data_IF_583788071150
#
_entry.id   IF_583788071150
#
_cell.length_a   1.000
_cell.length_b   1.000
_cell.length_c   1.000
_cell.angle_alpha   90.00
_cell.angle_beta   90.00
_cell.angle_gamma   90.00
#
_symmetry.space_group_name_H-M   'P 1'
#
loop_
_entity.id
_entity.type
_entity.pdbx_description
1 polymer ?
#
# COMPACT_ATOMS: atom_id res chain seq x y z
N UNK A 1 20.03 33.59 2.78
CA UNK A 1 18.80 32.66 2.84
C UNK A 1 17.73 32.65 1.65
N UNK A 2 17.85 33.31 0.84
CA UNK A 2 16.39 32.68 -0.21
C UNK A 2 16.39 31.87 -1.12
N UNK A 3 17.57 31.23 -1.30
CA UNK A 3 17.98 30.57 -3.07
C UNK A 3 17.06 28.83 -2.88
N UNK A 4 17.31 28.54 -1.07
CA UNK A 4 16.88 27.45 -0.89
C UNK A 4 14.84 27.11 -0.85
N UNK A 5 14.43 27.98 -0.48
CA UNK A 5 13.07 27.93 -0.74
C UNK A 5 12.32 28.15 -2.51
N UNK A 6 12.95 28.83 -3.18
CA UNK A 6 12.74 29.13 -4.80
C UNK A 6 12.55 27.54 -5.35
N UNK A 7 14.13 27.17 -5.21
CA UNK A 7 14.26 25.55 -5.71
C UNK A 7 13.16 24.66 -5.28
N UNK A 8 12.90 24.55 -3.80
CA UNK A 8 12.05 23.90 -3.27
C UNK A 8 10.47 23.81 -4.21
N UNK A 9 10.29 25.22 -4.05
CA UNK A 9 8.97 25.38 -4.61
C UNK A 9 8.63 25.05 -5.83
N UNK A 10 9.93 25.04 -6.94
CA UNK A 10 9.89 24.75 -8.35
C UNK A 10 10.40 23.32 -8.47
N UNK A 11 10.62 22.45 -7.74
CA UNK A 11 10.99 21.07 -7.78
C UNK A 11 9.31 20.62 -7.19
N UNK A 12 8.85 21.05 -6.36
CA UNK A 12 7.29 20.44 -5.68
C UNK A 12 6.19 20.71 -6.83
N UNK A 13 6.28 22.12 -7.44
CA UNK A 13 5.64 22.00 -8.74
C UNK A 13 5.69 21.23 -9.92
N UNK A 14 7.18 20.72 -9.84
CA UNK A 14 7.36 19.93 -11.33
C UNK A 14 7.08 18.78 -11.20
N UNK A 15 7.15 17.90 -9.66
CA UNK A 15 6.64 16.59 -9.42
C UNK A 15 5.10 16.72 -9.64
N UNK A 16 4.27 17.44 -8.87
CA UNK A 16 2.97 18.16 -8.98
C UNK A 16 2.17 17.60 -10.84
N UNK A 17 2.78 18.33 -12.04
CA UNK A 17 2.59 18.26 -13.23
C UNK A 17 3.08 16.75 -13.67
N UNK A 18 3.69 16.11 -13.11
CA UNK A 18 4.59 14.83 -13.75
C UNK A 18 3.12 13.99 -13.08
N UNK A 19 2.71 13.93 -11.60
CA UNK A 19 1.45 13.11 -11.38
C UNK A 19 0.64 13.12 -12.44
N UNK A 20 0.22 14.70 -12.37
CA UNK A 20 -1.28 14.66 -13.21
C UNK A 20 -0.91 14.29 -14.62
N UNK A 21 0.13 14.33 -15.07
CA UNK A 21 0.34 13.77 -16.66
C UNK A 21 0.82 12.33 -16.68
N UNK A 22 1.22 11.34 -15.54
CA UNK A 22 0.81 9.90 -15.56
C UNK A 22 -0.21 9.60 -14.98
N UNK A 23 -1.43 10.34 -14.34
CA UNK A 23 -2.78 10.27 -13.71
C UNK A 23 -3.34 10.75 -14.66
N UNK A 24 -3.44 10.71 -15.95
CA UNK A 24 -4.67 11.65 -16.89
C UNK A 24 -5.43 10.63 -17.13
N UNK A 25 -5.10 9.22 -17.21
CA UNK A 25 -6.19 8.64 -17.60
C UNK A 25 -6.51 6.91 -16.54
N UNK A 26 -6.23 7.59 -15.83
CA UNK A 26 -6.37 6.29 -14.85
C UNK A 26 -7.79 6.37 -13.84
N UNK A 27 -8.51 5.69 -13.90
CA UNK A 27 -9.99 5.22 -12.74
C UNK A 27 -9.94 4.79 -11.84
N UNK A 28 -8.67 3.88 -11.57
CA UNK A 28 -8.79 3.02 -10.14
C UNK A 28 -6.72 3.12 -9.23
N UNK A 29 -6.59 2.90 -8.48
CA UNK A 29 -5.54 2.89 -8.10
C UNK A 29 -4.22 1.47 -8.89
N UNK A 30 -5.20 0.51 -9.39
CA UNK A 30 -4.45 -0.42 -10.08
C UNK A 30 -3.98 -0.35 -11.50
N UNK A 31 -5.10 0.92 -12.19
CA UNK A 31 -4.74 1.63 -13.17
C UNK A 31 -3.32 2.76 -13.32
N UNK A 32 -3.64 3.49 -12.28
CA UNK A 32 -2.73 4.27 -11.42
C UNK A 32 -1.20 3.59 -11.38
N UNK A 33 -1.03 2.52 -10.88
CA UNK A 33 0.20 2.01 -10.12
C UNK A 33 0.42 1.61 -12.06
N UNK A 34 -0.11 1.06 -12.87
CA UNK A 34 0.04 0.96 -13.86
C UNK A 34 1.04 1.61 -14.93
N UNK A 35 -0.26 3.39 -14.57
CA UNK A 35 0.29 4.56 -15.45
C UNK A 35 1.72 4.70 -14.93
N UNK A 36 2.14 4.39 -13.62
CA UNK A 36 3.46 4.57 -13.51
C UNK A 36 4.49 3.54 -13.71
N UNK A 37 3.91 2.65 -13.70
CA UNK A 37 5.42 1.50 -13.94
C UNK A 37 5.80 1.84 -15.64
N UNK A 38 4.81 2.30 -16.25
CA UNK A 38 4.99 2.96 -17.86
C UNK A 38 5.81 3.50 -17.86
N UNK A 39 5.23 4.98 -17.06
CA UNK A 39 6.32 5.83 -17.17
C UNK A 39 7.65 5.55 -16.30
N UNK A 40 8.05 4.78 -15.76
CA UNK A 40 9.24 4.23 -15.31
C UNK A 40 10.05 3.43 -16.24
N UNK A 41 9.24 2.56 -16.66
CA UNK A 41 9.74 2.06 -18.01
C UNK A 41 10.17 2.86 -19.07
N UNK A 42 9.69 4.03 -19.63
CA UNK A 42 9.71 4.62 -20.76
C UNK A 42 10.78 5.88 -20.38
N UNK A 43 11.24 6.30 -18.81
CA UNK A 43 11.56 7.62 -18.64
C UNK A 43 13.37 7.54 -17.64
N UNK A 44 12.80 6.05 -17.24
CA UNK A 44 14.02 6.00 -15.99
C UNK A 44 15.16 5.29 -17.04
N UNK A 45 16.38 5.59 -17.52
CA UNK A 45 17.58 4.42 -17.77
C UNK A 45 18.05 3.52 -17.50
N UNK A 46 17.69 2.77 -17.45
CA UNK A 46 17.98 0.84 -16.44
C UNK A 46 19.09 0.36 -17.66
N UNK A 47 20.16 -0.22 -16.88
CA UNK A 47 20.27 -0.43 -15.47
C UNK A 47 20.75 1.02 -14.83
N UNK A 48 20.44 1.48 -13.55
CA UNK A 48 20.89 2.31 -12.98
C UNK A 48 21.09 2.40 -11.76
N UNK A 49 22.17 3.15 -11.47
CA UNK A 49 22.74 3.59 -9.90
C UNK A 49 21.45 3.60 -8.84
N UNK A 50 21.33 2.98 -7.78
CA UNK A 50 20.48 3.55 -6.24
C UNK A 50 20.84 2.80 -5.21
N UNK A 51 20.33 3.17 -4.50
CA UNK A 51 20.78 3.00 -2.46
C UNK A 51 18.94 2.47 -2.54
N UNK A 52 19.26 1.54 -1.25
CA UNK A 52 18.05 1.04 -0.58
C UNK A 52 18.51 0.92 1.50
N UNK A 53 18.16 1.94 1.57
CA UNK A 53 18.76 2.14 2.98
C UNK A 53 20.26 1.98 3.30
N UNK A 54 20.61 3.28 2.75
CA UNK A 54 22.22 3.32 2.10
C UNK A 54 23.00 2.65 1.61
N UNK A 55 22.53 1.44 1.35
CA UNK A 55 22.99 -0.02 0.99
C UNK A 55 23.56 0.53 -0.98
N UNK A 56 24.30 0.57 -1.69
CA UNK A 56 24.47 0.56 -2.99
C UNK A 56 23.39 -0.78 -3.72
N UNK A 57 23.26 -0.14 -4.81
CA UNK A 57 22.60 -1.47 -5.78
C UNK A 57 22.66 -0.94 -7.16
N UNK A 58 22.50 -1.82 -8.12
CA UNK A 58 22.30 -1.54 -9.36
C UNK A 58 20.94 -1.58 -9.68
N UNK A 59 19.63 -0.63 -10.03
CA UNK A 59 18.66 -0.94 -10.26
C UNK A 59 18.12 -1.68 -11.85
N UNK A 60 17.53 -2.62 -12.01
CA UNK A 60 17.17 -3.19 -13.33
C UNK A 60 15.93 -3.33 -13.87
N UNK A 61 14.92 -3.53 -13.38
CA UNK A 61 13.67 -3.25 -13.94
C UNK A 61 13.12 -3.27 -12.86
N UNK A 62 11.60 -1.91 -13.26
CA UNK A 62 10.44 -1.84 -12.50
C UNK A 62 9.16 -3.08 -13.04
N UNK A 63 8.40 -3.17 -11.61
CA UNK A 63 7.23 -3.95 -12.19
C UNK A 63 6.15 -3.90 -11.33
N UNK A 64 4.62 -4.47 -11.97
CA UNK A 64 3.61 -4.11 -11.04
C UNK A 64 2.70 -5.19 -11.31
N UNK A 65 2.63 -6.22 -9.93
CA UNK A 65 2.07 -7.34 -10.12
C UNK A 65 0.38 -7.36 -9.74
N UNK A 66 0.13 -6.34 -10.51
CA UNK A 66 -1.60 -6.22 -9.81
C UNK A 66 -1.91 -6.40 -8.36
N UNK A 67 -1.10 -5.98 -7.03
CA UNK A 67 -1.51 -5.98 -6.21
C UNK A 67 -1.19 -4.28 -5.43
N UNK A 68 -2.12 -3.91 -5.44
CA UNK A 68 -2.26 -2.56 -4.81
C UNK A 68 -1.45 -2.05 -3.77
N UNK A 69 -1.53 -3.40 -2.81
CA UNK A 69 -0.89 -3.26 -1.42
C UNK A 69 0.26 -3.03 -1.46
N UNK A 70 1.08 -3.75 -2.36
CA UNK A 70 2.56 -4.12 -2.76
C UNK A 70 3.05 -2.70 -3.65
N UNK A 71 2.10 -2.64 -4.17
CA UNK A 71 2.21 -1.17 -5.23
C UNK A 71 4.11 -1.46 -6.08
N UNK A 72 4.79 -0.64 -6.93
CA UNK A 72 5.44 -0.67 -7.28
C UNK A 72 6.48 -1.97 -6.97
N UNK A 73 6.78 -2.67 -7.75
CA UNK A 73 8.56 -3.14 -7.06
C UNK A 73 9.75 -2.85 -8.16
N UNK A 74 10.49 -3.01 -7.88
CA UNK A 74 11.68 -3.02 -8.68
C UNK A 74 13.16 -4.03 -8.45
N UNK A 75 13.15 -4.71 -9.21
CA UNK A 75 14.17 -5.44 -9.47
C UNK A 75 15.72 -4.73 -9.39
N UNK A 76 17.03 -5.52 -7.92
CA UNK A 76 18.17 -4.66 -7.80
C UNK A 76 18.91 -5.92 -7.72
N UNK A 77 20.28 -5.67 -8.36
CA UNK A 77 21.41 -6.08 -7.88
C UNK A 77 22.48 -5.70 -7.39
N UNK A 78 22.50 -6.46 -6.05
CA UNK A 78 24.01 -6.21 -5.26
C UNK A 78 25.63 -6.15 -5.99
N UNK A 79 26.81 -5.99 -5.38
CA UNK A 79 27.52 -5.81 -5.76
C UNK A 79 28.24 -7.06 -5.86
N UNK A 80 27.38 -8.11 -4.81
CA UNK A 80 28.20 -9.33 -4.79
C UNK A 80 27.34 -10.26 -5.88
N UNK A 81 26.30 -9.34 -6.71
CA UNK A 81 26.16 -10.05 -8.18
C UNK A 81 24.29 -11.07 -7.60
N UNK A 82 24.06 -10.75 -6.12
CA UNK A 82 22.82 -11.12 -5.78
C UNK A 82 21.56 -10.04 -6.46
N UNK A 83 20.56 -10.85 -6.99
CA UNK A 83 19.10 -9.79 -6.80
C UNK A 83 18.06 -10.38 -6.52
N UNK A 84 17.09 -9.02 -6.17
CA UNK A 84 16.10 -9.14 -5.04
C UNK A 84 15.18 -8.12 -5.24
N UNK A 85 13.80 -8.32 -5.13
CA UNK A 85 12.59 -7.09 -5.54
C UNK A 85 12.71 -6.55 -4.31
N UNK A 86 12.53 -4.95 -4.29
CA UNK A 86 12.38 -4.48 -3.46
C UNK A 86 10.96 -3.33 -3.63
N UNK A 87 10.42 -2.70 -2.95
CA UNK A 87 9.22 -1.82 -2.97
C UNK A 87 9.84 -0.25 -4.07
N UNK A 88 9.64 0.02 -4.81
CA UNK A 88 10.16 0.85 -5.82
C UNK A 88 10.38 2.46 -5.27
N UNK A 89 9.59 2.57 -3.82
CA UNK A 89 9.74 3.92 -3.11
C UNK A 89 10.82 3.97 -1.92
N UNK A 90 11.36 2.83 -1.92
CA UNK A 90 12.10 2.34 -0.97
C UNK A 90 13.54 2.95 -1.88
N UNK A 91 13.52 2.73 -3.46
CA UNK A 91 14.60 3.52 -4.38
C UNK A 91 15.07 4.25 -3.99
N UNK A 92 16.19 5.23 -3.40
CA UNK A 92 16.75 6.47 -3.42
C UNK A 92 18.12 6.18 -5.07
N UNK A 93 17.13 7.44 -5.94
CA UNK A 93 18.30 7.66 -7.07
C UNK A 93 19.09 8.81 -6.78
N UNK A 94 20.07 9.33 -7.80
CA UNK A 94 21.27 10.65 -7.72
C UNK A 94 20.45 11.70 -8.05
N UNK A 95 19.92 12.54 -6.96
CA UNK A 95 19.18 13.93 -6.88
C UNK A 95 18.91 14.60 -8.19
N UNK A 96 19.70 13.85 -9.37
CA UNK A 96 19.71 14.23 -10.75
C UNK A 96 19.61 13.76 -12.02
N UNK A 97 19.29 12.65 -11.59
CA UNK A 97 18.39 11.75 -12.28
C UNK A 97 16.96 11.82 -13.03
N UNK A 98 16.92 10.97 -14.08
CA UNK A 98 15.21 10.88 -14.38
C UNK A 98 14.75 10.12 -13.45
N UNK A 99 15.15 8.98 -12.80
CA UNK A 99 15.03 8.26 -11.99
C UNK A 99 14.55 8.68 -10.32
N UNK A 100 14.95 9.82 -10.18
CA UNK A 100 14.42 10.51 -9.06
C UNK A 100 13.47 11.36 -8.86
N UNK A 101 13.16 12.17 -9.88
CA UNK A 101 12.35 12.62 -10.34
C UNK A 101 10.93 11.69 -10.23
N UNK A 102 10.70 10.56 -11.10
CA UNK A 102 10.12 9.51 -11.03
C UNK A 102 9.44 9.63 -10.18
N UNK A 103 10.24 8.45 -9.26
CA UNK A 103 10.51 8.26 -7.84
C UNK A 103 9.94 9.07 -6.77
N UNK A 104 10.37 10.28 -6.92
CA UNK A 104 9.38 11.54 -6.37
C UNK A 104 8.03 11.64 -6.52
N UNK A 105 7.89 11.58 -7.81
CA UNK A 105 6.70 11.98 -8.34
C UNK A 105 5.38 10.37 -7.56
N UNK A 106 5.66 9.23 -7.80
CA UNK A 106 5.78 8.10 -7.02
C UNK A 106 5.34 8.27 -5.51
N UNK A 107 6.51 8.74 -4.75
CA UNK A 107 6.43 8.49 -3.21
C UNK A 107 5.16 9.97 -3.20
N UNK A 108 5.06 10.95 -4.12
CA UNK A 108 4.53 11.84 -3.24
C UNK A 108 3.11 11.13 -3.56
N UNK A 109 2.80 10.75 -4.84
CA UNK A 109 1.29 10.47 -5.23
C UNK A 109 0.97 8.91 -4.22
N UNK A 110 2.22 8.49 -3.27
CA UNK A 110 1.92 7.58 -2.19
C UNK A 110 1.58 8.46 -1.03
N UNK A 111 1.72 9.77 -1.09
CA UNK A 111 1.59 10.83 -0.01
C UNK A 111 2.61 10.71 0.64
N UNK A 112 3.59 9.86 0.58
CA UNK A 112 5.52 10.07 1.01
C UNK A 112 5.70 11.00 1.17
N UNK A 113 6.99 11.38 1.54
CA UNK A 113 8.15 12.35 1.42
C UNK A 113 8.87 12.34 -0.04
N UNK A 114 8.53 13.35 -1.10
CA UNK A 114 9.01 12.95 -2.61
C UNK A 114 10.58 12.91 -2.34
N UNK A 115 11.57 13.59 -1.27
CA UNK A 115 12.79 13.78 -1.12
C UNK A 115 13.61 13.29 0.41
N UNK A 116 13.14 12.08 0.48
CA UNK A 116 13.80 11.67 1.90
C UNK A 116 15.11 12.02 1.99
N UNK A 117 15.70 12.32 3.48
CA UNK A 117 16.75 12.90 4.16
C UNK A 117 17.97 11.24 3.61
N UNK A 118 18.73 11.68 3.11
CA UNK A 118 20.12 10.58 2.89
C UNK A 118 20.62 11.07 4.27
N UNK A 119 20.37 9.41 5.30
CA UNK A 119 21.41 8.99 6.43
C UNK A 119 22.86 9.23 5.93
N UNK A 120 24.29 9.93 6.34
CA UNK A 120 25.09 10.06 6.04
C UNK A 120 25.92 8.92 6.04
N UNK A 121 26.36 8.80 5.57
CA UNK A 121 27.46 7.49 4.65
C UNK A 121 27.81 6.88 5.84
N UNK A 122 27.29 4.80 6.20
CA UNK A 122 28.00 4.33 7.26
C UNK A 122 29.45 4.37 6.95
N UNK A 123 30.56 4.65 7.55
CA UNK A 123 31.57 4.12 7.56
C UNK A 123 32.16 2.62 7.37
N UNK A 124 33.26 2.21 6.85
CA UNK A 124 33.28 0.54 6.86
C UNK A 124 33.81 -0.48 8.06
N UNK A 125 33.28 0.52 8.84
CA UNK A 125 33.78 -0.11 9.94
C UNK A 125 32.04 -0.80 11.26
N UNK A 126 31.70 -1.57 10.91
CA UNK A 126 30.47 -2.36 12.26
C UNK A 126 30.03 -3.94 11.94
N UNK A 127 31.20 -5.07 11.55
CA UNK A 127 30.90 -6.60 10.95
C UNK A 127 30.73 -6.78 12.57
N UNK A 128 30.27 -6.57 13.69
CA UNK A 128 29.99 -6.90 14.90
C UNK A 128 28.57 -7.22 15.94
N UNK A 129 27.79 -7.02 14.62
CA UNK A 129 26.35 -7.31 15.11
C UNK A 129 25.45 -8.60 14.95
N UNK A 130 26.44 -9.66 14.09
CA UNK A 130 25.47 -10.99 13.76
C UNK A 130 25.62 -11.83 15.09
N UNK A 131 24.71 -12.54 15.13
CA UNK A 131 24.56 -14.05 16.22
C UNK A 131 25.72 -14.84 15.76
N UNK A 132 26.18 -16.10 16.37
CA UNK A 132 26.60 -16.79 16.37
C UNK A 132 26.15 -17.99 17.19
N UNK A 133 26.66 -19.43 16.56
CA UNK A 133 25.66 -20.57 17.03
C UNK A 133 25.66 -20.49 18.37
N UNK A 134 26.97 -20.00 19.28
CA UNK A 134 27.25 -19.80 20.82
C UNK A 134 26.16 -19.04 21.04
N UNK A 135 25.37 -17.99 20.51
CA UNK A 135 24.40 -17.55 21.76
C UNK A 135 22.82 -17.56 21.90
N UNK A 136 22.64 -18.92 21.04
CA UNK A 136 21.78 -19.43 20.90
C UNK A 136 21.46 -20.82 21.69
N UNK A 137 20.46 -20.88 23.05
CA UNK A 137 20.24 -22.09 22.94
C UNK A 137 19.24 -23.08 22.69
N UNK A 138 19.04 -23.98 22.03
CA UNK A 138 18.03 -24.52 21.53
C UNK A 138 17.44 -25.34 21.95
N UNK A 139 17.83 -25.67 23.15
CA UNK A 139 17.11 -26.63 24.39
C UNK A 139 15.75 -26.16 24.79
N UNK A 140 15.56 -25.01 24.61
CA UNK A 140 14.57 -24.03 24.93
C UNK A 140 13.85 -23.53 23.78
N UNK A 141 12.34 -22.69 23.69
CA UNK A 141 11.73 -22.01 22.64
C UNK A 141 12.82 -20.97 23.04
N UNK A 142 13.28 -20.13 21.94
CA UNK A 142 13.65 -18.84 21.45
C UNK A 142 13.08 -17.86 20.71
N UNK A 143 12.76 -16.82 21.79
CA UNK A 143 11.80 -15.76 21.69
C UNK A 143 12.82 -14.76 20.55
N UNK A 144 11.48 -13.96 19.81
CA UNK A 144 12.33 -13.18 18.59
C UNK A 144 11.53 -11.76 17.96
N UNK A 145 12.26 -11.07 18.12
CA UNK A 145 11.64 -9.72 17.88
C UNK A 145 11.99 -9.81 16.18
N UNK A 146 10.78 -9.77 15.09
CA UNK A 146 10.82 -8.96 13.93
C UNK A 146 10.71 -7.64 13.95
N UNK A 147 12.40 -7.30 12.94
CA UNK A 147 12.81 -6.13 13.10
C UNK A 147 12.18 -5.68 11.18
N UNK A 148 12.96 -6.78 10.31
CA UNK A 148 11.82 -6.74 9.06
C UNK A 148 12.04 -7.91 8.48
N UNK A 149 10.71 -8.28 7.48
CA UNK A 149 10.36 -9.50 7.02
C UNK A 149 10.67 -8.90 5.46
N UNK A 150 11.09 -9.91 4.73
CA UNK A 150 11.53 -9.74 3.33
C UNK A 150 11.61 -11.12 2.37
N UNK A 151 10.65 -11.47 1.91
CA UNK A 151 10.33 -12.71 1.07
C UNK A 151 10.86 -14.05 0.99
N UNK A 152 12.22 -14.20 2.10
CA UNK A 152 12.25 -15.39 2.46
C UNK A 152 13.14 -15.27 3.92
N UNK A 153 13.21 -13.96 4.59
CA UNK A 153 14.20 -13.78 5.21
C UNK A 153 13.09 -12.67 6.21
N UNK A 154 13.24 -12.91 7.50
CA UNK A 154 13.35 -12.59 8.84
C UNK A 154 14.46 -12.31 9.20
N UNK A 155 14.88 -10.69 9.40
CA UNK A 155 15.77 -10.21 10.36
C UNK A 155 15.16 -9.78 11.69
N UNK A 156 15.51 -10.92 12.52
CA UNK A 156 15.40 -11.13 13.75
C UNK A 156 16.12 -10.33 15.01
N UNK A 157 15.68 -10.05 15.87
CA UNK A 157 16.33 -9.92 17.43
C UNK A 157 16.19 -10.46 18.31
N UNK A 158 17.00 -11.09 18.91
CA UNK A 158 17.05 -12.18 19.99
C UNK A 158 16.58 -10.68 21.34
N UNK A 159 15.38 -11.12 21.72
CA UNK A 159 14.52 -11.05 23.12
C UNK A 159 15.55 -10.46 23.89
N UNK A 160 16.22 -9.01 24.50
CA UNK A 160 16.79 -9.60 25.24
C UNK A 160 18.18 -8.85 25.31
N UNK A 161 18.39 -8.82 23.92
CA UNK A 161 19.94 -8.39 23.11
C UNK A 161 19.71 -7.63 21.84
N UNK A 162 20.76 -6.93 21.74
CA UNK A 162 21.53 -6.35 20.39
C UNK A 162 21.90 -7.00 19.43
N UNK A 163 21.72 -8.53 19.56
CA UNK A 163 22.33 -9.34 18.54
C UNK A 163 20.83 -10.10 17.40
N UNK A 164 21.45 -10.11 15.88
CA UNK A 164 20.93 -9.85 15.36
C UNK A 164 20.84 -11.27 14.53
N UNK A 165 19.61 -12.15 14.32
CA UNK A 165 19.54 -13.05 13.40
C UNK A 165 18.51 -12.83 12.18
N UNK A 166 18.83 -13.84 11.38
CA UNK A 166 18.53 -13.83 10.38
C UNK A 166 18.21 -15.11 9.70
N UNK A 167 16.36 -15.26 9.75
CA UNK A 167 16.19 -16.45 9.28
C UNK A 167 15.92 -17.02 8.28
N UNK A 168 16.32 -17.89 7.49
CA UNK A 168 16.20 -17.93 5.98
C UNK A 168 15.03 -19.23 5.55
N UNK A 169 13.85 -19.03 5.52
CA UNK A 169 13.12 -19.99 5.07
C UNK A 169 13.11 -20.70 3.11
N UNK A 170 12.86 -21.69 2.95
CA UNK A 170 12.97 -22.27 1.60
C UNK A 170 11.64 -21.62 0.99
N UNK A 171 10.65 -21.16 1.25
CA UNK A 171 9.62 -20.39 1.33
C UNK A 171 8.87 -19.22 2.68
N UNK A 172 9.23 -18.22 2.56
CA UNK A 172 7.89 -17.69 3.28
C UNK A 172 6.80 -17.77 3.68
N UNK A 173 5.88 -18.08 2.66
CA UNK A 173 5.10 -18.75 2.88
C UNK A 173 4.70 -19.76 3.86
N UNK A 174 5.81 -20.32 4.58
CA UNK A 174 5.66 -21.07 5.54
C UNK A 174 5.92 -20.62 7.08
N UNK A 175 6.51 -19.26 6.66
CA UNK A 175 6.87 -18.46 8.28
C UNK A 175 6.12 -16.75 8.27
N UNK A 176 5.34 -16.10 6.87
CA UNK A 176 4.68 -15.16 7.25
C UNK A 176 3.86 -14.97 5.74
N UNK A 177 2.76 -15.72 5.44
CA UNK A 177 2.10 -15.54 4.67
C UNK A 177 0.73 -14.01 4.72
N UNK A 178 0.70 -13.48 4.54
CA UNK A 178 -0.44 -12.23 4.50
C UNK A 178 -1.67 -12.67 4.00
N UNK A 179 -2.59 -13.03 5.29
CA UNK A 179 -3.46 -13.72 4.58
C UNK A 179 -4.59 -12.54 3.75
N UNK A 180 -4.75 -11.64 3.81
CA UNK A 180 -5.27 -10.99 2.86
C UNK A 180 -4.97 -11.30 1.47
N UNK A 181 -3.79 -11.07 1.25
CA UNK A 181 -2.82 -11.44 0.17
C UNK A 181 -3.21 -12.50 -0.39
N UNK A 182 -3.06 -13.61 -0.06
CA UNK A 182 -3.56 -15.35 -0.22
C UNK A 182 -4.96 -15.31 -0.76
N UNK A 183 -5.79 -14.73 0.24
CA UNK A 183 -7.44 -14.29 -0.32
C UNK A 183 -7.07 -13.84 -1.37
N UNK A 184 -7.00 -13.08 -1.89
CA UNK A 184 -7.12 -12.12 -3.05
C UNK A 184 -6.38 -13.05 -4.33
N UNK A 185 -5.17 -13.78 -3.89
CA UNK A 185 -4.73 -14.46 -5.12
C UNK A 185 -5.47 -15.68 -5.81
N UNK A 186 -6.05 -16.09 -4.64
CA UNK A 186 -7.03 -17.39 -4.69
C UNK A 186 -8.44 -17.08 -5.16
N UNK A 187 -8.93 -16.13 -4.91
CA UNK A 187 -10.17 -15.35 -5.57
C UNK A 187 -10.01 -14.86 -7.03
N UNK A 188 -8.81 -14.39 -7.71
CA UNK A 188 -8.42 -14.42 -8.79
C UNK A 188 -8.07 -15.68 -9.81
N UNK A 189 -7.62 -16.13 -8.99
CA UNK A 189 -7.48 -17.51 -9.36
C UNK A 189 -9.13 -18.34 -9.90
N UNK A 190 -9.70 -17.90 -9.35
CA UNK A 190 -11.62 -18.50 -9.02
C UNK A 190 -11.71 -19.69 -8.29
N UNK A 191 -10.81 -19.79 -6.99
CA UNK A 191 -10.90 -20.61 -5.69
C UNK A 191 -11.90 -19.95 -4.89
N UNK A 192 -12.88 -19.14 -5.33
CA UNK A 192 -13.44 -18.21 -4.28
C UNK A 192 -13.66 -18.28 -2.82
N UNK A 193 -14.37 -20.21 -3.07
CA UNK A 193 -14.57 -20.58 -1.77
C UNK A 193 -13.22 -20.63 -0.63
N UNK A 194 -12.21 -20.87 -1.60
CA UNK A 194 -10.88 -20.57 -0.19
C UNK A 194 -10.88 -19.48 -0.13
N UNK A 195 -10.57 -18.34 -0.86
CA UNK A 195 -11.00 -16.88 -0.41
C UNK A 195 -11.53 -16.43 0.35
N UNK A 196 -12.31 -16.77 0.30
CA UNK A 196 -13.82 -16.17 1.45
C UNK A 196 -13.64 -16.89 2.57
N UNK A 197 -13.14 -18.18 3.14
CA UNK A 197 -12.51 -18.81 3.84
C UNK A 197 -11.40 -18.53 4.85
N UNK A 198 -10.46 -18.09 4.29
CA UNK A 198 -9.46 -17.38 4.60
C UNK A 198 -9.95 -15.70 5.36
N UNK A 199 -10.24 -15.06 4.92
CA UNK A 199 -10.99 -13.95 5.17
C UNK A 199 -11.95 -14.07 6.52
N UNK A 200 -12.73 -15.23 5.82
CA UNK A 200 -13.82 -15.11 7.65
C UNK A 200 -12.58 -15.88 9.07
N UNK A 201 -12.11 -16.58 8.29
CA UNK A 201 -10.97 -16.91 9.60
C UNK A 201 -10.10 -16.02 10.24
N UNK A 202 -10.25 -15.05 9.52
CA UNK A 202 -9.37 -14.11 9.79
C UNK A 202 -10.57 -13.15 10.86
N UNK A 203 -11.71 -12.81 10.22
CA UNK A 203 -12.80 -11.60 10.81
C UNK A 203 -13.27 -12.87 12.22
N UNK A 204 -13.30 -13.95 12.20
CA UNK A 204 -13.51 -15.09 13.53
C UNK A 204 -11.92 -15.10 14.57
N UNK A 205 -10.48 -14.47 13.91
CA UNK A 205 -9.64 -14.43 14.56
C UNK A 205 -9.36 -12.73 15.21
N UNK A 206 -10.21 -11.98 14.62
CA UNK A 206 -9.84 -10.88 15.43
C UNK A 206 -11.47 -10.16 14.02
N UNK A 207 -12.70 -9.61 14.60
CA UNK A 207 -13.39 -8.48 14.06
C UNK A 207 -13.11 -7.40 13.39
N UNK A 208 -11.72 -6.87 14.14
CA UNK A 208 -11.58 -5.69 13.88
C UNK A 208 -10.66 -5.62 12.83
N UNK A 209 -9.99 -6.60 11.91
CA UNK A 209 -9.51 -7.21 10.73
C UNK A 209 -9.82 -5.96 9.68
N UNK A 210 -10.53 -4.72 9.33
CA UNK A 210 -11.42 -3.79 8.54
C UNK A 210 -10.72 -4.65 7.13
N UNK A 211 -9.21 -4.94 7.01
CA UNK A 211 -9.06 -5.31 5.26
C UNK A 211 -9.56 -6.69 5.33
N UNK A 212 -9.82 -7.28 5.77
CA UNK A 212 -10.97 -8.65 5.68
C UNK A 212 -12.38 -8.10 5.24
N UNK A 213 -12.92 -7.74 6.14
CA UNK A 213 -14.51 -6.78 5.91
C UNK A 213 -14.46 -5.98 4.45
N UNK A 214 -13.42 -5.46 4.44
CA UNK A 214 -13.55 -4.51 2.79
C UNK A 214 -13.24 -5.84 1.71
N UNK A 215 -12.14 -7.07 1.71
CA UNK A 215 -12.42 -8.06 0.51
C UNK A 215 -13.39 -8.71 0.78
N UNK A 216 -13.88 -9.11 1.57
CA UNK A 216 -15.10 -10.11 2.16
C UNK A 216 -16.30 -8.85 0.96
N UNK A 217 -16.63 -7.79 1.23
CA UNK A 217 -17.55 -6.69 0.83
C UNK A 217 -17.32 -6.80 -0.64
N UNK A 218 -15.95 -6.75 -1.25
CA UNK A 218 -15.62 -6.53 -2.61
C UNK A 218 -15.82 -8.26 -3.26
N UNK A 219 -15.83 -9.13 -2.73
CA UNK A 219 -16.34 -10.17 -3.37
C UNK A 219 -17.39 -10.27 -3.64
N UNK A 220 -18.65 -10.17 -2.56
CA UNK A 220 -20.09 -9.66 -2.82
C UNK A 220 -20.48 -8.84 -3.25
N UNK A 221 -19.87 -7.74 -3.71
CA UNK A 221 -20.47 -6.56 -4.40
C UNK A 221 -21.05 -6.61 -5.58
N UNK A 222 -20.24 -7.11 -6.28
CA UNK A 222 -20.71 -7.21 -8.09
C UNK A 222 -22.19 -7.85 -8.19
N UNK A 223 -22.90 -9.17 -7.24
CA UNK A 223 -23.63 -10.17 -7.58
C UNK A 223 -24.71 -9.89 -6.64
N UNK A 224 -24.32 -9.19 -4.86
CA UNK A 224 -24.97 -9.45 -3.88
C UNK A 224 -24.72 -8.34 -2.98
N UNK A 225 -25.25 -6.99 -3.51
CA UNK A 225 -24.79 -6.03 -2.62
C UNK A 225 -25.46 -6.11 -1.30
N UNK A 226 -26.68 -6.70 -1.48
CA UNK A 226 -27.37 -7.21 0.05
C UNK A 226 -26.20 -7.78 1.41
N UNK A 227 -25.15 -8.66 0.70
CA UNK A 227 -24.02 -9.67 1.33
C UNK A 227 -22.79 -8.39 1.59
N UNK A 228 -22.72 -7.79 0.62
CA UNK A 228 -21.46 -7.07 0.49
C UNK A 228 -21.81 -5.46 1.40
N UNK A 229 -23.29 -5.30 1.69
CA UNK A 229 -23.56 -4.21 2.40
C UNK A 229 -23.05 -4.22 3.84
N UNK A 230 -23.18 -5.81 4.35
CA UNK A 230 -23.26 -6.48 5.90
C UNK A 230 -21.46 -6.43 6.46
N UNK A 231 -20.60 -6.84 5.03
CA UNK A 231 -19.19 -6.44 5.63
C UNK A 231 -18.42 -5.61 5.48
N UNK A 232 -19.21 -4.58 4.46
CA UNK A 232 -18.48 -3.02 4.67
C UNK A 232 -18.80 -2.11 5.89
N UNK A 233 -20.41 -2.53 5.90
CA UNK A 233 -20.70 -1.65 7.35
C UNK A 233 -19.86 -1.82 8.48
N UNK A 234 -19.99 -3.79 9.10
CA UNK A 234 -19.49 -4.05 9.85
C UNK A 234 -17.31 -3.07 10.14
N UNK A 235 -16.92 -3.23 9.16
CA UNK A 235 -15.79 -2.44 8.71
C UNK A 235 -15.74 -1.27 8.96
N UNK A 236 -16.47 0.03 8.38
CA UNK A 236 -16.61 0.57 8.60
C UNK A 236 -17.28 0.83 9.93
N UNK A 237 -18.08 0.90 10.57
CA UNK A 237 -18.61 1.25 12.13
C UNK A 237 -17.62 0.57 13.19
N UNK A 238 -16.65 -0.17 12.88
CA UNK A 238 -15.29 -0.96 13.79
C UNK A 238 -14.18 0.19 13.76
N UNK A 239 -14.04 0.78 12.50
CA UNK A 239 -13.43 2.03 11.83
C UNK A 239 -13.42 3.18 13.16
N UNK A 240 -14.94 3.53 13.03
CA UNK A 240 -15.57 4.82 12.91
C UNK A 240 -15.51 4.76 14.61
N UNK A 241 -15.46 3.66 15.39
CA UNK A 241 -14.99 3.69 16.50
C UNK A 241 -13.79 4.14 17.05
N UNK A 242 -13.01 3.83 16.41
CA UNK A 242 -11.49 3.93 16.23
C UNK A 242 -11.26 5.38 16.38
N UNK A 243 -11.58 5.97 15.64
CA UNK A 243 -11.71 7.54 15.32
C UNK A 243 -11.57 8.82 16.84
N UNK A 244 -13.02 8.05 17.22
CA UNK A 244 -13.91 8.93 18.19
C UNK A 244 -14.78 10.09 17.94
N UNK A 245 -16.11 10.32 18.67
CA UNK A 245 -16.67 11.34 18.49
C UNK A 245 -16.82 12.89 18.17
N UNK A 246 -15.49 12.96 18.78
CA UNK A 246 -14.67 14.56 18.59
C UNK A 246 -13.59 14.51 17.19
N UNK A 247 -13.74 13.60 16.28
CA UNK A 247 -12.43 13.79 15.68
C UNK A 247 -12.75 14.63 14.77
N UNK A 248 -11.94 15.63 14.79
CA UNK A 248 -11.68 16.90 12.94
C UNK A 248 -11.06 16.65 12.68
N UNK A 249 -10.18 15.53 12.00
CA UNK A 249 -9.14 15.75 11.71
C UNK A 249 -9.49 14.78 10.03
N UNK A 250 -7.92 14.57 9.26
CA UNK A 250 -8.34 13.90 7.77
C UNK A 250 -7.78 12.23 7.74
N UNK A 251 -8.10 11.80 7.28
CA UNK A 251 -7.36 10.34 7.06
C UNK A 251 -6.56 10.39 5.54
N UNK A 252 -5.65 10.62 5.21
CA UNK A 252 -4.92 10.76 4.33
C UNK A 252 -5.16 9.17 3.36
N UNK A 253 -4.55 9.11 2.64
CA UNK A 253 -5.10 7.68 1.96
C UNK A 253 -3.14 7.48 1.80
N UNK A 254 -2.39 7.56 1.84
CA UNK A 254 -0.83 7.27 1.75
C UNK A 254 -0.34 7.16 3.10
N UNK A 255 -1.08 6.81 4.23
CA UNK A 255 -1.11 6.58 5.99
C UNK A 255 -1.76 4.83 5.04
N UNK A 256 -0.69 3.69 4.54
CA UNK A 256 -1.91 2.60 4.78
C UNK A 256 -2.41 1.77 5.62
N UNK A 257 -2.56 2.35 7.25
CA UNK A 257 -3.59 2.03 8.01
C UNK A 257 -4.98 2.59 8.03
N UNK A 258 -5.04 3.75 7.50
CA UNK A 258 -6.78 4.22 7.00
C UNK A 258 -7.04 3.65 5.63
N UNK A 259 -6.23 2.96 4.76
CA UNK A 259 -7.02 2.35 3.88
C UNK A 259 -8.18 1.51 3.99
N UNK A 260 -8.11 0.35 4.81
CA UNK A 260 -8.94 -0.92 4.84
C UNK A 260 -10.64 0.02 5.63
N UNK A 261 -9.93 0.74 6.52
CA UNK A 261 -11.42 2.13 6.83
C UNK A 261 -11.92 2.68 5.69
N UNK A 262 -11.44 3.64 4.82
CA UNK A 262 -11.71 3.66 3.67
C UNK A 262 -12.51 3.57 2.85
N UNK A 263 -12.31 2.03 2.13
CA UNK A 263 -12.34 1.20 1.95
C UNK A 263 -13.67 0.36 2.11
N UNK A 264 -13.52 0.13 2.89
CA UNK A 264 -14.83 -0.10 3.37
C UNK A 264 -15.84 0.91 3.85
N UNK A 265 -15.46 2.54 4.07
CA UNK A 265 -16.95 3.28 4.21
C UNK A 265 -17.15 3.57 2.54
N UNK A 266 -16.13 3.58 1.84
CA UNK A 266 -16.53 3.76 0.49
C UNK A 266 -17.35 2.29 -0.34
N UNK A 267 -17.18 1.20 0.32
CA UNK A 267 -18.01 0.14 -0.43
C UNK A 267 -19.93 0.45 0.57
N UNK A 268 -19.54 0.60 1.25
CA UNK A 268 -20.70 0.84 2.28
C UNK A 268 -21.67 2.05 1.99
N UNK A 269 -21.14 3.13 1.32
CA UNK A 269 -21.61 4.21 0.86
C UNK A 269 -22.16 3.45 -0.95
N UNK A 270 -21.78 2.75 -1.60
CA UNK A 270 -21.55 2.52 -3.10
C UNK A 270 -22.54 1.38 -3.02
N UNK A 271 -22.83 0.68 -1.92
CA UNK A 271 -24.12 -0.50 -1.24
C UNK A 271 -25.06 0.14 -1.02
N UNK A 272 -24.85 1.35 0.01
CA UNK A 272 -26.04 1.95 -0.13
C UNK A 272 -26.73 2.85 -1.20
N UNK A 273 -25.92 3.07 -2.11
CA UNK A 273 -26.53 3.65 -3.74
C UNK A 273 -27.19 2.40 -4.39
N UNK A 274 -26.19 1.43 -4.82
CA UNK A 274 -27.33 0.61 -5.18
C UNK A 274 -28.47 -0.13 -4.47
N UNK A 275 -28.51 0.32 -3.20
CA UNK A 275 -30.03 -0.75 -2.72
C UNK A 275 -30.97 0.68 -2.62
N UNK A 276 -30.58 1.74 -3.80
CA UNK A 276 -31.86 2.74 -3.60
C UNK A 276 -31.84 3.21 -2.41
N UNK A 277 -30.68 3.45 -1.46
CA UNK A 277 -31.11 4.46 -0.68
C UNK A 277 -29.73 5.59 -0.44
N UNK A 278 -30.11 6.74 -1.05
CA UNK A 278 -29.84 7.71 -1.79
C UNK A 278 -29.39 8.78 -0.58
N UNK A 279 -29.99 9.14 0.37
CA UNK A 279 -29.59 10.27 1.34
C UNK A 279 -29.17 9.63 2.14
N UNK A 280 -28.82 8.00 2.53
CA UNK A 280 -27.43 7.88 3.31
C UNK A 280 -26.73 7.63 2.48
N UNK A 281 -26.33 7.23 1.14
CA UNK A 281 -25.08 7.04 0.64
C UNK A 281 -24.28 8.15 0.37
N UNK A 282 -25.44 9.23 -0.20
CA UNK A 282 -24.95 10.91 -0.18
C UNK A 282 -24.38 10.88 1.17
N UNK A 283 -24.53 11.39 2.53
CA UNK A 283 -24.21 11.53 3.82
C UNK A 283 -22.66 10.84 4.17
N UNK A 284 -22.97 9.43 3.48
CA UNK A 284 -21.49 8.67 3.39
C UNK A 284 -20.51 9.32 2.69
N UNK A 285 -20.84 9.61 1.46
CA UNK A 285 -19.90 9.89 0.54
C UNK A 285 -19.73 11.41 0.99
N UNK A 286 -20.48 12.55 1.33
CA UNK A 286 -19.83 13.57 1.87
C UNK A 286 -18.61 13.57 2.85
N UNK A 287 -19.25 12.94 4.18
CA UNK A 287 -18.13 12.40 5.10
C UNK A 287 -16.94 11.81 4.75
N UNK A 288 -16.99 11.06 3.77
CA UNK A 288 -15.73 10.65 3.28
C UNK A 288 -14.81 11.59 2.36
N UNK A 289 -15.47 12.67 1.49
CA UNK A 289 -14.77 13.20 0.67
C UNK A 289 -14.19 14.43 1.55
N UNK A 290 -14.83 14.60 3.27
CA UNK A 290 -14.20 15.25 4.21
C UNK A 290 -13.17 14.99 5.06
N UNK A 291 -12.86 13.40 5.07
CA UNK A 291 -12.39 12.35 5.54
C UNK A 291 -11.11 12.45 4.56
N UNK A 292 -11.11 12.15 3.24
CA UNK A 292 -9.86 11.77 2.23
C UNK A 292 -10.28 13.14 1.07
N UNK A 293 -9.64 13.78 1.37
CA UNK A 293 -9.30 15.50 0.40
C UNK A 293 -8.69 14.42 -0.40
N UNK A 294 -8.19 13.97 -0.86
CA UNK A 294 -7.17 13.25 -1.87
C UNK A 294 -8.64 12.61 -3.06
N UNK A 295 -9.65 12.49 -2.41
CA UNK A 295 -10.51 11.58 -2.55
C UNK A 295 -9.90 10.57 -3.86
N UNK A 296 -9.02 9.55 -3.21
CA UNK A 296 -8.43 8.60 -4.19
C UNK A 296 -9.27 7.47 -4.71
N UNK A 297 -10.68 7.54 -3.90
CA UNK A 297 -11.53 6.51 -4.18
C UNK A 297 -12.76 7.16 -5.31
N UNK A 298 -12.51 8.54 -5.60
CA UNK A 298 -13.18 8.80 -7.13
C UNK A 298 -14.76 9.12 -6.49
N UNK A 299 -14.60 9.51 -5.21
CA UNK A 299 -16.26 9.55 -4.82
C UNK A 299 -16.67 11.06 -5.46
N UNK A 300 -16.04 11.95 -5.46
CA UNK A 300 -16.54 13.14 -6.01
C UNK A 300 -17.06 13.24 -7.91
N UNK A 301 -16.65 12.00 -8.39
CA UNK A 301 -17.65 11.61 -9.94
C UNK A 301 -19.12 10.85 -9.32
N UNK A 302 -19.03 10.26 -8.21
CA UNK A 302 -20.32 9.58 -8.04
C UNK A 302 -21.34 10.58 -7.30
N UNK A 303 -21.01 11.62 -6.60
CA UNK A 303 -21.87 12.00 -4.92
C UNK A 303 -23.06 12.41 -5.93
N UNK A 304 -22.67 13.38 -7.23
CA UNK A 304 -24.07 14.38 -7.83
C UNK A 304 -24.77 12.90 -8.18
N UNK A 305 -24.55 12.55 -9.43
CA UNK A 305 -25.50 10.92 -9.67
C UNK A 305 -26.22 10.35 -8.28
N UNK A 306 -26.14 10.42 -6.92
CA UNK A 306 -25.89 10.12 -5.70
C UNK A 306 -27.73 11.10 -5.40
N UNK A 307 -27.49 12.75 -5.44
CA UNK A 307 -27.92 13.41 -5.28
C UNK A 307 -28.97 13.51 -6.07
N UNK A 308 -28.84 13.24 -7.40
CA UNK A 308 -29.91 13.11 -8.26
C UNK A 308 -31.08 12.25 -8.27
N UNK A 309 -30.57 11.10 -7.63
CA UNK A 309 -31.37 9.50 -7.10
C UNK A 309 -31.34 9.06 -8.74
N UNK A 310 -30.18 9.10 -9.27
CA UNK A 310 -29.99 8.35 -10.54
C UNK A 310 -29.89 6.78 -9.98
N UNK A 311 -30.41 5.67 -10.36
CA UNK A 311 -29.97 4.79 -10.23
C UNK A 311 -28.52 3.99 -10.94
N UNK A 312 -28.17 3.08 -9.86
CA UNK A 312 -26.86 2.58 -9.86
C UNK A 312 -26.83 1.95 -11.59
N UNK A 313 -27.82 1.29 -11.69
CA UNK A 313 -27.85 0.71 -13.50
C UNK A 313 -27.89 1.43 -14.29
N UNK A 314 -28.36 2.67 -14.39
CA UNK A 314 -28.16 3.84 -15.22
C UNK A 314 -26.71 4.31 -15.61
N UNK A 315 -25.98 3.76 -14.55
CA UNK A 315 -24.60 4.38 -14.81
C UNK A 315 -23.93 3.52 -15.77
N UNK A 316 -24.15 2.33 -15.92
CA UNK A 316 -23.55 1.13 -16.41
C UNK A 316 -23.89 1.19 -17.98
N UNK A 317 -24.52 2.35 -18.16
CA UNK A 317 -25.02 2.13 -19.84
C UNK A 317 -24.72 3.39 -20.33
N UNK A 318 -23.89 4.23 -20.32
CA UNK A 318 -22.99 5.47 -20.62
C UNK A 318 -21.54 5.29 -21.33
#
# INVERSE_FOLDING_TARGET
MTSRNSKSNKDQGNVDKMIAEITVDTYDDNETLWAFRQAFEDHVDLPADGFIIGVPVIVIEFDYDGNERRGLTAKCRREDGSEYRVAAADIVFPQFSAGANYIAAYRKWLNLDPFPVQDSKPSRRQQQHKATLDDIDLSRPVELVALSVKERVVRCRLLGSDRMITLRANHIWDVANDPITRANDLNAAGERADAIKILMDLCQSDLRCLDAHSHLGNFAFDHRPQVAIQHYEVGFRIGELSLGEDFTGVLPWGHIDNRPFLRCMHGYGSCLWRLGQFAEAEHIFQKMLWLNPSDNQGVRFLIDEVKTNTAWEDREND
#
